data_IF_921855867715
#
_entry.id   IF_921855867715
#
_cell.length_a   1.000
_cell.length_b   1.000
_cell.length_c   1.000
_cell.angle_alpha   90.00
_cell.angle_beta   90.00
_cell.angle_gamma   90.00
#
_symmetry.space_group_name_H-M   'P 1'
#
loop_
_entity.id
_entity.type
_entity.pdbx_description
1 polymer ?
#
# COMPACT_ATOMS: atom_id res chain seq x y z
N UNK A 1 38.10 -14.16 7.73
CA UNK A 1 37.04 -15.25 7.32
C UNK A 1 35.69 -15.01 8.36
N UNK A 2 35.49 -14.58 9.33
CA UNK A 2 34.65 -14.55 10.30
C UNK A 2 33.80 -13.09 10.35
N UNK A 3 34.58 -12.75 9.92
CA UNK A 3 33.48 -11.10 9.50
C UNK A 3 32.58 -11.48 8.61
N UNK A 4 32.19 -11.85 7.91
CA UNK A 4 31.38 -12.08 6.60
C UNK A 4 29.93 -12.83 6.82
N UNK A 5 30.67 -13.86 7.90
CA UNK A 5 29.16 -14.64 8.46
C UNK A 5 28.61 -14.04 9.51
N UNK A 6 28.89 -12.70 10.18
CA UNK A 6 27.74 -11.96 10.76
C UNK A 6 26.99 -11.12 10.35
N UNK A 7 27.65 -10.43 9.08
CA UNK A 7 26.89 -9.60 8.18
C UNK A 7 25.44 -10.17 7.50
N UNK A 8 26.02 -11.75 6.95
CA UNK A 8 24.82 -11.78 6.26
C UNK A 8 23.87 -12.67 6.98
N UNK A 9 24.07 -12.99 8.78
CA UNK A 9 23.00 -13.65 9.49
C UNK A 9 22.55 -12.08 9.86
N UNK A 10 22.64 -10.93 10.39
CA UNK A 10 22.01 -9.94 9.88
C UNK A 10 21.01 -9.16 9.20
N UNK A 11 21.48 -9.67 8.29
CA UNK A 11 20.56 -9.27 6.81
C UNK A 11 19.32 -9.83 6.74
N UNK A 12 19.80 -11.50 7.25
CA UNK A 12 18.68 -12.57 7.36
C UNK A 12 17.55 -11.80 8.33
N UNK A 13 18.27 -11.43 9.55
CA UNK A 13 17.26 -11.22 10.32
C UNK A 13 16.65 -10.13 9.97
N UNK A 14 17.04 -9.25 9.51
CA UNK A 14 16.51 -7.64 8.81
C UNK A 14 15.29 -8.31 7.84
N UNK A 15 15.87 -8.81 7.01
CA UNK A 15 14.83 -9.25 5.67
C UNK A 15 13.72 -9.71 6.58
N UNK A 16 13.88 -10.68 7.33
CA UNK A 16 12.60 -11.62 8.36
C UNK A 16 11.62 -10.72 9.38
N UNK A 17 12.38 -9.98 9.79
CA UNK A 17 11.79 -8.54 10.49
C UNK A 17 11.16 -7.55 9.23
N UNK A 18 11.41 -7.18 8.24
CA UNK A 18 10.46 -6.42 7.16
C UNK A 18 9.26 -7.45 6.79
N UNK A 19 9.45 -8.49 5.97
CA UNK A 19 8.55 -8.90 6.12
C UNK A 19 7.41 -9.63 6.96
N UNK A 20 7.78 -9.74 8.09
CA UNK A 20 6.45 -9.64 9.59
C UNK A 20 6.05 -8.12 9.43
N UNK A 21 7.10 -6.81 9.27
CA UNK A 21 6.29 -6.01 9.21
C UNK A 21 5.26 -5.90 8.41
N UNK A 22 5.40 -6.20 6.99
CA UNK A 22 4.81 -5.91 5.67
C UNK A 22 3.34 -6.48 5.87
N UNK A 23 3.48 -8.30 6.43
CA UNK A 23 2.45 -8.66 6.65
C UNK A 23 1.25 -8.34 8.15
N UNK A 24 1.99 -7.52 8.99
CA UNK A 24 1.52 -6.87 10.17
C UNK A 24 0.47 -5.42 9.37
N UNK A 25 1.03 -5.18 8.66
CA UNK A 25 0.53 -4.04 7.73
C UNK A 25 -0.81 -4.37 7.18
N UNK A 26 -0.58 -5.24 6.30
CA UNK A 26 -1.34 -5.83 5.15
C UNK A 26 -2.53 -6.52 5.80
N UNK A 27 -2.11 -6.72 7.12
CA UNK A 27 -3.43 -7.58 8.21
C UNK A 27 -4.15 -6.37 8.81
N UNK A 28 -3.24 -5.24 8.52
CA UNK A 28 -4.35 -3.81 9.71
C UNK A 28 -4.72 -3.23 8.87
N UNK A 29 -4.82 -3.37 7.30
CA UNK A 29 -5.24 -2.48 6.29
C UNK A 29 -6.53 -3.36 5.90
N UNK A 30 -6.39 -4.92 5.74
CA UNK A 30 -7.42 -5.68 5.48
C UNK A 30 -8.54 -5.43 6.99
N UNK A 31 -8.35 -5.59 7.92
CA UNK A 31 -9.34 -5.00 9.30
C UNK A 31 -9.77 -3.88 8.86
N UNK A 32 -8.95 -2.77 8.87
CA UNK A 32 -9.55 -1.49 8.76
C UNK A 32 -10.24 -1.26 7.44
N UNK A 33 -10.26 -2.08 6.25
CA UNK A 33 -11.00 -2.00 4.93
C UNK A 33 -12.23 -2.41 5.23
N UNK A 34 -12.80 -3.68 6.09
CA UNK A 34 -13.68 -4.71 6.48
C UNK A 34 -14.46 -3.56 7.46
N UNK A 35 -13.50 -2.88 8.44
CA UNK A 35 -14.33 -1.92 9.40
C UNK A 35 -15.16 -1.15 7.97
N UNK A 36 -14.46 -0.45 7.53
CA UNK A 36 -15.22 0.52 6.59
C UNK A 36 -16.33 0.58 5.59
N UNK A 37 -16.37 -1.14 4.73
CA UNK A 37 -17.58 -2.06 4.46
C UNK A 37 -18.13 -1.90 5.49
N UNK A 38 -18.05 -2.54 6.23
CA UNK A 38 -19.49 -2.33 7.67
C UNK A 38 -19.99 -1.20 7.73
N UNK A 39 -19.53 -0.45 8.04
CA UNK A 39 -19.72 1.50 8.11
C UNK A 39 -20.80 1.91 7.15
N UNK A 40 -20.58 1.37 5.78
CA UNK A 40 -20.96 2.15 4.49
C UNK A 40 -22.23 1.51 4.49
N UNK A 41 -22.16 0.16 4.94
CA UNK A 41 -23.39 -0.37 4.92
C UNK A 41 -24.31 -0.36 6.04
N UNK A 42 -24.19 -0.25 7.65
CA UNK A 42 -25.06 0.40 7.77
C UNK A 42 -25.66 2.39 7.30
N UNK A 43 -24.63 2.72 6.67
CA UNK A 43 -25.24 3.82 6.15
C UNK A 43 -26.07 3.93 4.89
N UNK A 44 -25.70 2.74 4.33
CA UNK A 44 -27.01 2.38 3.14
C UNK A 44 -28.17 2.19 3.89
N UNK A 45 -28.11 1.47 4.92
CA UNK A 45 -29.45 0.61 5.58
C UNK A 45 -30.07 1.60 6.16
N UNK A 46 -29.40 2.53 6.87
CA UNK A 46 -30.69 3.87 7.68
C UNK A 46 -30.85 4.69 6.77
N UNK A 47 -30.33 4.97 5.48
CA UNK A 47 -31.10 5.50 4.39
C UNK A 47 -32.21 5.30 3.74
N UNK A 48 -32.23 3.61 3.49
CA UNK A 48 -33.36 2.46 3.08
C UNK A 48 -34.61 2.91 3.68
N UNK A 49 -34.34 3.32 5.16
CA UNK A 49 -35.33 2.84 5.94
C UNK A 49 -36.33 4.26 5.70
N UNK A 50 -36.05 5.13 5.19
CA UNK A 50 -36.67 6.69 5.40
C UNK A 50 -37.79 6.77 3.95
N UNK A 51 -37.73 5.70 3.12
CA UNK A 51 -37.83 5.65 2.09
C UNK A 51 -39.70 5.34 1.66
N UNK A 52 -39.89 4.74 2.65
CA UNK A 52 -40.94 3.50 2.68
C UNK A 52 -42.62 4.43 3.72
N UNK A 53 -42.46 5.88 3.80
CA UNK A 53 -43.51 6.14 4.12
C UNK A 53 -45.01 5.89 3.22
N UNK A 54 -46.05 5.22 3.43
CA UNK A 54 -46.86 5.06 2.57
C UNK A 54 -47.80 6.61 2.57
N UNK A 55 -47.70 7.34 1.60
CA UNK A 55 -47.93 8.76 1.07
C UNK A 55 -49.93 8.34 1.27
N UNK A 56 -50.48 8.20 2.30
CA UNK A 56 -51.91 8.26 2.65
C UNK A 56 -52.24 9.50 2.96
N UNK A 57 -53.28 9.71 1.15
CA UNK A 57 -54.14 10.36 0.68
C UNK A 57 -55.02 10.55 1.85
N UNK A 58 -55.43 11.77 2.15
CA UNK A 58 -56.65 12.87 2.95
C UNK A 58 -56.65 13.91 2.87
N UNK A 59 -57.02 14.43 3.12
CA UNK A 59 -57.76 16.04 1.73
C UNK A 59 -56.97 17.36 2.62
N UNK A 60 -56.87 17.94 1.63
CA UNK A 60 -56.85 19.76 1.17
C UNK A 60 -58.00 20.40 2.22
N UNK A 61 -56.88 21.23 3.66
CA UNK A 61 -57.65 21.99 3.96
C UNK A 61 -56.67 23.21 3.94
N UNK A 62 -57.18 24.46 3.39
CA UNK A 62 -57.04 25.65 2.63
C UNK A 62 -56.56 26.57 4.22
N UNK A 63 -55.56 26.46 5.04
CA UNK A 63 -55.67 27.69 5.37
C UNK A 63 -54.02 28.31 5.78
N UNK A 64 -54.27 29.57 5.27
CA UNK A 64 -53.63 31.05 5.35
C UNK A 64 -52.09 30.96 6.21
N UNK A 65 -50.99 31.22 5.54
CA UNK A 65 -50.22 32.40 6.40
C UNK A 65 -49.96 32.61 7.65
N UNK A 66 -48.94 31.61 8.32
CA UNK A 66 -48.48 32.04 9.88
C UNK A 66 -46.82 32.09 9.70
N UNK A 67 -45.81 32.69 9.44
CA UNK A 67 -44.58 33.34 9.32
C UNK A 67 -44.48 33.12 11.33
N UNK A 68 -43.74 31.70 11.48
CA UNK A 68 -43.39 31.37 12.74
C UNK A 68 -41.34 31.12 12.69
N UNK A 69 -40.83 32.18 13.17
CA UNK A 69 -39.56 31.92 13.40
C UNK A 69 -39.11 31.40 15.13
N UNK A 70 -39.19 30.10 14.66
CA UNK A 70 -38.28 29.40 15.92
C UNK A 70 -37.27 28.42 15.62
N UNK A 71 -36.43 28.84 16.87
CA UNK A 71 -34.77 28.35 16.72
C UNK A 71 -34.84 26.89 17.11
N UNK A 72 -34.82 26.02 15.99
CA UNK A 72 -34.18 24.65 15.96
C UNK A 72 -33.34 24.28 16.94
N UNK A 73 -34.09 23.44 18.48
CA UNK A 73 -33.47 22.80 19.27
C UNK A 73 -32.74 21.36 18.73
N UNK A 74 -31.37 21.52 18.56
CA UNK A 74 -30.93 20.27 18.12
C UNK A 74 -31.10 19.64 19.97
N UNK A 75 -32.24 18.45 19.36
CA UNK A 75 -31.66 17.19 20.77
C UNK A 75 -30.12 16.50 20.13
N UNK A 76 -29.40 17.12 21.13
CA UNK A 76 -28.55 16.15 21.87
C UNK A 76 -28.68 14.70 22.30
N UNK A 77 -28.75 13.56 20.89
CA UNK A 77 -28.43 12.31 21.39
C UNK A 77 -27.32 11.89 22.08
N UNK A 78 -27.12 11.76 23.14
CA UNK A 78 -26.52 11.24 24.61
C UNK A 78 -25.93 9.73 24.17
N UNK A 79 -25.24 9.18 23.24
CA UNK A 79 -24.65 7.98 23.07
C UNK A 79 -23.29 7.85 23.98
N UNK A 80 -23.82 7.17 24.76
CA UNK A 80 -23.04 7.29 26.07
C UNK A 80 -22.12 5.80 25.44
N UNK A 81 -20.71 6.40 24.88
CA UNK A 81 -19.79 5.38 25.07
C UNK A 81 -19.40 4.32 25.97
N UNK A 82 -19.54 3.05 26.44
CA UNK A 82 -19.66 2.63 27.00
C UNK A 82 -18.29 1.58 27.43
N UNK A 83 -17.37 2.12 28.01
CA UNK A 83 -15.60 1.96 27.82
C UNK A 83 -15.13 0.38 28.56
N UNK A 84 -15.78 -0.27 29.22
CA UNK A 84 -16.12 -1.43 29.74
C UNK A 84 -16.15 -2.41 28.55
N UNK A 85 -16.25 -2.71 27.98
CA UNK A 85 -16.50 -3.73 27.23
C UNK A 85 -15.80 -4.42 26.06
N UNK A 86 -14.70 -4.09 26.28
CA UNK A 86 -13.45 -4.63 26.05
C UNK A 86 -12.73 -5.65 26.50
N UNK A 87 -13.71 -7.31 26.59
CA UNK A 87 -13.72 -8.27 27.22
C UNK A 87 -12.22 -8.85 26.73
N UNK A 88 -11.44 -9.09 27.07
CA UNK A 88 -9.74 -9.34 26.55
C UNK A 88 -9.38 -10.55 26.39
N UNK A 89 -10.39 -11.66 25.65
CA UNK A 89 -9.96 -12.81 25.47
C UNK A 89 -9.12 -13.48 25.51
N UNK A 90 -7.53 -13.51 26.62
CA UNK A 90 -6.55 -13.81 26.27
C UNK A 90 -6.37 -15.37 25.76
N UNK A 91 -6.17 -16.05 24.57
CA UNK A 91 -6.07 -17.42 24.49
C UNK A 91 -4.07 -17.39 24.76
N UNK A 92 -3.92 -18.12 26.03
CA UNK A 92 -2.90 -18.87 26.06
C UNK A 92 -2.78 -20.41 25.33
N UNK A 93 -1.79 -20.25 24.87
CA UNK A 93 -1.61 -21.48 23.36
C UNK A 93 -0.07 -21.97 23.71
N UNK A 94 0.11 -22.71 24.39
CA UNK A 94 0.76 -23.78 24.76
C UNK A 94 0.32 -25.30 24.16
N UNK A 95 1.34 -25.51 23.09
CA UNK A 95 1.81 -26.71 22.55
C UNK A 95 3.04 -26.77 21.47
N UNK A 96 4.48 -27.46 22.09
CA UNK A 96 3.93 -29.19 22.30
C UNK A 96 4.46 -29.97 21.26
N UNK A 97 5.45 -30.28 21.30
CA UNK A 97 5.64 -31.88 20.53
C UNK A 97 6.46 -31.59 19.15
N UNK A 98 7.59 -31.71 19.13
CA UNK A 98 8.26 -33.04 18.91
C UNK A 98 7.84 -33.63 17.43
N UNK A 99 8.58 -34.20 16.82
CA UNK A 99 8.76 -35.60 16.23
C UNK A 99 10.58 -35.47 15.22
N UNK A 100 10.93 -35.98 16.05
CA UNK A 100 12.00 -36.19 15.32
C UNK A 100 11.90 -37.27 13.93
N UNK A 101 12.85 -37.14 12.92
CA UNK A 101 13.11 -38.32 12.23
C UNK A 101 14.03 -38.36 11.26
N UNK A 102 14.76 -39.27 11.87
CA UNK A 102 16.21 -39.86 11.93
C UNK A 102 15.75 -40.90 10.48
N UNK A 103 16.18 -41.37 9.37
CA UNK A 103 16.46 -43.07 9.02
C UNK A 103 16.77 -42.54 7.65
N UNK A 104 18.39 -42.98 7.70
CA UNK A 104 19.07 -43.47 6.56
C UNK A 104 19.28 -42.86 5.43
N UNK A 105 20.80 -43.20 4.60
CA UNK A 105 20.69 -43.32 3.84
C UNK A 105 21.03 -43.66 2.63
N UNK A 106 20.30 -43.85 1.44
CA UNK A 106 20.44 -44.86 0.51
C UNK A 106 21.38 -44.92 -0.64
N UNK A 107 22.34 -45.24 -0.40
CA UNK A 107 23.48 -45.41 -1.47
C UNK A 107 22.54 -46.29 -2.95
N UNK A 108 21.98 -45.33 -3.78
CA UNK A 108 22.12 -46.08 -5.43
C UNK A 108 23.58 -46.35 -5.85
N UNK A 109 24.34 -47.35 -6.30
CA UNK A 109 25.02 -47.34 -7.00
C UNK A 109 24.90 -48.05 -8.53
N UNK A 110 24.35 -46.81 -9.63
CA UNK A 110 24.07 -47.71 -10.58
C UNK A 110 24.33 -46.39 -11.83
N UNK A 111 25.93 -46.89 -12.69
CA UNK A 111 26.17 -46.65 -13.56
C UNK A 111 25.19 -46.71 -15.22
N UNK A 112 25.51 -45.68 -15.68
CA UNK A 112 25.19 -46.05 -16.90
C UNK A 112 25.25 -44.57 -17.54
N UNK A 113 26.26 -44.45 -18.61
CA UNK A 113 26.71 -43.61 -19.72
C UNK A 113 26.31 -42.00 -19.92
N UNK A 114 27.41 -41.19 -19.36
CA UNK A 114 26.98 -39.54 -19.87
C UNK A 114 26.45 -40.11 -21.53
N UNK A 115 25.39 -39.95 -21.49
CA UNK A 115 25.04 -39.30 -23.21
C UNK A 115 25.42 -37.50 -23.18
N UNK A 116 26.54 -38.07 -23.40
CA UNK A 116 27.16 -36.30 -24.35
C UNK A 116 26.39 -35.85 -25.13
N UNK A 117 24.90 -35.71 -24.90
CA UNK A 117 24.04 -34.73 -25.68
C UNK A 117 24.75 -33.00 -26.12
N UNK A 118 25.58 -33.14 -26.79
CA UNK A 118 26.15 -31.88 -27.43
C UNK A 118 25.39 -30.55 -27.78
N UNK A 119 24.59 -30.36 -26.93
CA UNK A 119 23.99 -28.91 -26.88
C UNK A 119 24.98 -28.05 -26.88
N UNK A 120 26.07 -27.69 -27.43
CA UNK A 120 26.75 -26.60 -27.98
C UNK A 120 26.21 -25.55 -28.76
N UNK A 121 25.37 -25.55 -28.34
CA UNK A 121 24.35 -23.79 -28.76
C UNK A 121 24.20 -23.53 -26.87
N UNK A 122 25.37 -23.61 -26.59
CA UNK A 122 25.47 -22.24 -25.59
C UNK A 122 25.38 -21.26 -26.02
N UNK A 123 24.52 -20.48 -26.29
CA UNK A 123 23.91 -18.73 -26.31
C UNK A 123 24.45 -18.19 -25.24
N UNK A 124 25.93 -18.17 -25.04
CA UNK A 124 26.68 -17.04 -24.12
C UNK A 124 25.60 -15.91 -24.46
N UNK A 125 24.48 -15.95 -23.34
CA UNK A 125 23.93 -14.45 -23.34
C UNK A 125 24.75 -13.34 -24.08
N UNK A 126 24.32 -13.27 -24.99
CA UNK A 126 25.32 -12.28 -25.77
C UNK A 126 24.61 -10.74 -24.73
N UNK A 127 24.10 -10.35 -23.62
CA UNK A 127 23.76 -9.91 -23.03
C UNK A 127 25.00 -9.73 -22.22
N UNK A 128 25.56 -11.00 -20.96
CA UNK A 128 26.86 -10.93 -20.94
C UNK A 128 27.90 -10.58 -21.16
N UNK A 129 28.45 -10.53 -22.63
CA UNK A 129 29.40 -9.92 -23.62
C UNK A 129 29.13 -8.39 -23.50
N UNK A 130 27.93 -8.12 -23.93
CA UNK A 130 27.34 -6.84 -24.13
C UNK A 130 27.67 -5.93 -22.55
N UNK A 131 27.01 -6.38 -21.32
CA UNK A 131 27.44 -5.58 -20.39
C UNK A 131 28.78 -5.89 -19.86
N UNK A 132 29.43 -6.64 -20.02
CA UNK A 132 31.15 -6.49 -19.80
C UNK A 132 32.13 -5.44 -20.74
N UNK A 133 31.39 -5.33 -22.26
CA UNK A 133 31.62 -4.46 -23.01
C UNK A 133 31.19 -2.90 -22.86
N UNK A 134 30.38 -3.03 -21.72
CA UNK A 134 29.69 -1.83 -21.70
C UNK A 134 30.54 -0.91 -20.35
N UNK A 135 31.45 -1.61 -19.96
CA UNK A 135 32.65 -0.57 -19.26
C UNK A 135 33.30 0.52 -20.08
N UNK A 136 32.19 1.12 -20.80
CA UNK A 136 33.13 2.45 -21.02
C UNK A 136 33.44 3.09 -19.74
N UNK A 137 34.75 3.07 -19.71
CA UNK A 137 35.43 3.86 -18.63
C UNK A 137 35.23 5.24 -18.77
N UNK A 138 33.48 5.61 -17.96
CA UNK A 138 33.07 7.01 -17.71
C UNK A 138 33.39 6.82 -16.44
N UNK A 139 34.53 7.03 -16.06
CA UNK A 139 35.42 7.06 -14.70
C UNK A 139 34.77 8.44 -14.02
N UNK A 140 34.02 9.31 -14.95
CA UNK A 140 33.41 10.72 -14.36
C UNK A 140 32.05 10.39 -13.98
N UNK A 141 31.45 9.40 -14.48
CA UNK A 141 30.17 8.77 -14.30
C UNK A 141 30.25 8.57 -12.91
N UNK A 142 31.47 7.41 -12.59
CA UNK A 142 31.71 6.72 -11.02
C UNK A 142 31.69 7.42 -10.42
N UNK A 143 33.00 8.56 -10.28
CA UNK A 143 32.70 9.70 -9.32
C UNK A 143 31.41 10.90 -8.97
N UNK A 144 30.61 10.89 -10.11
CA UNK A 144 29.26 11.67 -9.95
C UNK A 144 28.45 10.91 -9.33
N UNK A 145 28.33 9.42 -8.79
CA UNK A 145 27.75 8.32 -8.39
C UNK A 145 27.76 7.88 -6.87
N UNK A 146 29.25 8.42 -6.87
CA UNK A 146 29.79 8.26 -5.24
C UNK A 146 29.89 9.15 -4.70
N UNK A 147 29.70 10.27 -4.77
CA UNK A 147 29.42 11.39 -4.25
C UNK A 147 28.52 11.83 -3.44
N UNK A 148 28.88 12.30 -2.43
CA UNK A 148 27.76 12.32 -0.91
C UNK A 148 26.86 13.25 -1.44
N UNK A 149 26.83 14.22 -2.22
CA UNK A 149 26.03 15.13 -2.57
C UNK A 149 25.39 14.39 -3.32
N UNK A 150 25.24 13.61 -4.50
CA UNK A 150 24.22 12.53 -5.04
C UNK A 150 23.39 12.31 -4.01
N UNK A 151 24.19 11.60 -3.77
CA UNK A 151 23.27 10.51 -2.48
C UNK A 151 21.88 11.53 -1.73
N UNK A 152 22.66 12.90 -1.35
CA UNK A 152 21.95 13.74 -0.82
C UNK A 152 20.57 14.54 -1.68
N UNK A 153 20.72 14.74 -2.80
CA UNK A 153 19.78 15.30 -3.86
C UNK A 153 18.97 14.04 -3.48
N UNK A 154 19.43 12.81 -4.27
CA UNK A 154 18.48 11.83 -4.33
C UNK A 154 17.82 11.72 -3.04
N UNK A 155 18.23 11.79 -2.17
CA UNK A 155 17.24 11.73 -0.53
C UNK A 155 16.31 12.80 -0.38
N UNK A 156 16.71 14.17 -1.13
CA UNK A 156 15.84 15.19 -1.06
C UNK A 156 14.56 15.08 -2.28
N UNK A 157 14.87 14.33 -3.36
CA UNK A 157 14.36 14.43 -4.25
C UNK A 157 12.76 13.18 -3.80
N UNK A 158 13.14 11.59 -2.94
CA UNK A 158 12.39 11.55 -2.35
C UNK A 158 11.92 11.69 -1.29
N UNK A 159 12.35 12.71 -0.15
CA UNK A 159 11.33 13.12 0.34
C UNK A 159 10.33 14.61 0.04
N UNK A 160 10.67 14.92 -1.32
CA UNK A 160 10.21 15.72 -2.17
C UNK A 160 8.47 14.77 -2.58
N UNK A 161 9.08 13.95 -3.24
CA UNK A 161 7.85 12.85 -3.99
C UNK A 161 6.64 12.45 -2.52
N UNK A 162 7.16 11.94 -1.54
CA UNK A 162 6.77 11.71 -0.39
C UNK A 162 5.80 12.58 0.01
N UNK A 163 6.20 14.12 0.01
CA UNK A 163 5.23 15.40 0.60
C UNK A 163 3.97 15.25 -0.75
N UNK A 164 4.21 15.32 -1.91
CA UNK A 164 4.01 15.54 -3.34
C UNK A 164 2.35 14.56 -3.07
N UNK A 165 2.65 13.18 -2.32
CA UNK A 165 1.64 11.95 -2.53
C UNK A 165 0.81 12.31 -1.09
N UNK A 166 1.38 12.71 -0.09
CA UNK A 166 0.71 13.53 0.56
C UNK A 166 -0.42 14.59 0.63
N UNK A 167 0.47 15.03 -0.21
CA UNK A 167 -0.16 16.91 -0.48
C UNK A 167 -1.69 16.32 -1.19
N UNK A 168 -1.44 15.27 -2.38
CA UNK A 168 -2.58 14.58 -3.24
C UNK A 168 -3.43 13.92 -2.49
N UNK A 169 -2.95 13.27 -1.68
CA UNK A 169 -3.77 12.36 -0.67
C UNK A 169 -5.00 13.49 0.07
N UNK A 170 -4.65 14.52 0.56
CA UNK A 170 -5.03 15.57 1.85
C UNK A 170 -5.93 16.32 0.82
N UNK A 171 -5.88 16.36 -0.78
CA UNK A 171 -6.77 17.28 -1.23
C UNK A 171 -7.73 15.78 -1.88
N UNK A 172 -7.33 14.82 -1.79
CA UNK A 172 -8.26 14.15 -2.36
C UNK A 172 -9.56 14.07 -1.52
N UNK A 173 -8.82 13.41 0.06
CA UNK A 173 -9.68 13.65 1.23
C UNK A 173 -10.49 14.96 1.34
N UNK A 174 -9.64 15.95 0.84
CA UNK A 174 -10.87 17.27 1.13
C UNK A 174 -12.07 17.55 0.06
N UNK A 175 -11.85 17.21 -1.20
CA UNK A 175 -12.45 16.83 -2.24
C UNK A 175 -13.56 15.96 -1.69
N UNK A 176 -13.59 14.24 -1.44
CA UNK A 176 -14.27 13.77 -1.37
C UNK A 176 -14.76 14.38 0.67
N UNK A 177 -14.81 15.27 1.32
CA UNK A 177 -15.64 15.41 2.45
C UNK A 177 -16.21 16.18 1.98
N UNK A 178 -15.63 17.37 1.23
CA UNK A 178 -16.92 18.69 0.71
C UNK A 178 -17.64 18.13 -0.16
N UNK A 179 -17.75 16.89 -0.99
CA UNK A 179 -18.43 16.26 -1.55
C UNK A 179 -19.66 15.43 -0.92
N UNK A 180 -19.07 14.51 -0.07
CA UNK A 180 -20.24 14.18 0.83
C UNK A 180 -20.95 14.97 1.78
N UNK A 181 -20.24 16.38 1.92
CA UNK A 181 -21.52 17.85 2.82
C UNK A 181 -22.31 18.19 1.98
N UNK A 182 -22.09 17.85 0.39
CA UNK A 182 -22.78 18.61 -0.44
C UNK A 182 -24.09 17.55 -0.63
N UNK A 183 -24.02 16.02 -1.12
CA UNK A 183 -24.40 14.88 -1.93
C UNK A 183 -25.55 14.37 -1.01
N UNK A 184 -26.10 15.37 0.20
CA UNK A 184 -27.85 14.92 0.48
C UNK A 184 -28.46 14.18 -0.97
N UNK A 185 -28.26 14.82 -2.45
CA UNK A 185 -28.60 14.40 -3.19
C UNK A 185 -27.87 13.70 -4.35
N UNK A 186 -28.87 12.51 -4.65
CA UNK A 186 -28.14 11.71 -5.66
C UNK A 186 -27.25 11.78 -6.86
N UNK A 187 -26.39 12.66 -6.95
CA UNK A 187 -25.76 12.33 -8.35
C UNK A 187 -24.16 11.69 -8.68
N UNK A 188 -24.58 11.01 -9.84
CA UNK A 188 -23.25 10.10 -10.26
C UNK A 188 -22.20 10.95 -9.98
N UNK A 189 -21.07 10.16 -10.12
CA UNK A 189 -19.45 10.64 -9.17
C UNK A 189 -18.56 11.06 -10.53
N UNK A 190 -18.69 12.05 -11.23
CA UNK A 190 -16.75 11.80 -11.83
C UNK A 190 -16.06 12.85 -11.32
N UNK A 191 -15.08 12.46 -10.41
CA UNK A 191 -14.09 13.27 -9.95
C UNK A 191 -13.01 13.43 -11.09
N UNK A 192 -13.20 14.72 -11.42
CA UNK A 192 -12.12 15.16 -12.43
C UNK A 192 -10.89 15.25 -11.40
N UNK A 193 -9.72 14.37 -11.76
CA UNK A 193 -8.14 14.77 -11.47
C UNK A 193 -7.41 15.43 -12.19
N UNK A 194 -6.83 16.75 -11.16
CA UNK A 194 -6.39 17.73 -11.73
C UNK A 194 -5.27 17.50 -13.03
N UNK A 195 -5.32 17.97 -13.86
CA UNK A 195 -4.41 17.41 -14.99
C UNK A 195 -2.93 17.75 -15.02
N UNK A 196 -2.32 18.14 -13.79
CA UNK A 196 -0.90 18.43 -13.04
C UNK A 196 -0.84 17.49 -12.50
N UNK A 197 -1.20 16.34 -11.89
CA UNK A 197 -1.16 15.33 -11.17
C UNK A 197 -0.45 13.86 -12.02
N UNK A 198 -0.72 14.30 -13.24
CA UNK A 198 -0.14 13.06 -14.78
C UNK A 198 1.41 13.63 -14.43
N UNK A 199 1.32 15.17 -14.78
CA UNK A 199 2.88 16.08 -15.10
C UNK A 199 4.01 15.39 -14.15
N UNK A 200 3.51 15.26 -12.91
CA UNK A 200 4.73 15.52 -11.26
C UNK A 200 4.99 14.19 -11.37
N UNK A 201 3.71 13.13 -11.48
CA UNK A 201 4.02 11.87 -11.55
C UNK A 201 4.95 11.29 -12.92
N UNK A 202 4.97 11.80 -13.85
CA UNK A 202 5.87 11.64 -15.12
C UNK A 202 7.16 12.29 -14.60
N UNK A 203 7.37 13.42 -14.03
CA UNK A 203 8.47 14.18 -13.60
C UNK A 203 9.41 13.42 -12.72
N UNK A 204 8.45 13.06 -11.44
CA UNK A 204 8.84 12.15 -10.46
C UNK A 204 9.68 10.84 -11.36
N UNK A 205 8.79 10.14 -11.97
CA UNK A 205 9.47 8.95 -12.68
C UNK A 205 10.57 9.13 -13.20
N UNK A 206 10.45 10.16 -14.34
CA UNK A 206 12.04 10.24 -15.13
C UNK A 206 12.92 10.60 -14.53
N UNK A 207 12.86 11.19 -13.15
CA UNK A 207 14.00 11.72 -12.57
C UNK A 207 14.69 10.41 -11.39
N UNK A 208 13.78 9.37 -11.23
CA UNK A 208 13.79 8.13 -10.60
C UNK A 208 14.49 6.68 -11.67
N UNK A 209 13.94 7.07 -12.85
CA UNK A 209 14.41 6.46 -14.02
C UNK A 209 15.92 6.82 -14.55
N UNK A 210 16.20 8.09 -14.07
CA UNK A 210 17.62 8.52 -14.77
C UNK A 210 18.57 8.05 -13.78
N UNK A 211 17.65 8.52 -12.22
CA UNK A 211 18.62 8.09 -11.42
C UNK A 211 19.36 6.79 -11.44
N UNK A 212 18.12 5.57 -11.30
CA UNK A 212 18.82 4.32 -11.81
C UNK A 212 19.60 3.73 -13.26
N UNK A 213 19.37 4.59 -14.02
CA UNK A 213 20.41 4.28 -15.39
C UNK A 213 21.63 4.97 -14.84
N UNK A 214 21.66 6.34 -14.12
CA UNK A 214 22.84 6.79 -13.75
C UNK A 214 23.95 5.55 -13.05
N UNK A 215 22.89 4.68 -12.00
CA UNK A 215 23.62 3.99 -11.08
C UNK A 215 23.96 2.30 -11.68
N UNK A 216 23.53 1.86 -12.46
CA UNK A 216 23.86 1.04 -13.34
C UNK A 216 24.45 1.26 -14.06
N UNK A 217 24.67 2.69 -14.58
CA UNK A 217 26.06 2.69 -15.54
C UNK A 217 27.24 2.86 -15.03
N UNK A 218 27.13 3.28 -13.27
CA UNK A 218 28.75 3.83 -12.68
C UNK A 218 28.86 3.00 -11.57
N UNK A 219 28.16 1.21 -11.82
CA UNK A 219 28.69 0.55 -11.14
C UNK A 219 29.07 -0.56 -11.79
#
# INVERSE_FOLDING_TARGET
RERGTSELLLLQKLHKATERFCFDQEKRFEEFRTFVEELLWDVQKSQSFDADEPHGHTPRHDETLGISDEPLFITQDDDSFDPDAIDLWATDSSSSGDMGKSLMPYHALAGSEPREIQNKFVMEPFWKQFVERRRLNFDCLRFVVHHHFFSVIVGLFLLLNCLYVGAVANSTVQRIIHHFSGLHKKVSFEVETPQWECGADLFFASVFAVEIVMRVLGE
#
